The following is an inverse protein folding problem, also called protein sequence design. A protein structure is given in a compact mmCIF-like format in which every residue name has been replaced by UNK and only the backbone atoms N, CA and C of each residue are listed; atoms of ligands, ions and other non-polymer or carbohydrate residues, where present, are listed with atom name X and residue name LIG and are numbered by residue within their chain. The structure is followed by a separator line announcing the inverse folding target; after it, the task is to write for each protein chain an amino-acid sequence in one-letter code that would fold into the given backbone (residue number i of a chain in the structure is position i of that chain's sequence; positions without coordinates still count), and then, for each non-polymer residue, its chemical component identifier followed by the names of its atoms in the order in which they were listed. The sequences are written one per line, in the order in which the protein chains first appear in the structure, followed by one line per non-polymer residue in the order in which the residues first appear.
data_IF_271965396301
#
_entry.id   IF_271965396301
#
_cell.length_a   1.000
_cell.length_b   1.000
_cell.length_c   1.000
_cell.angle_alpha   90.00
_cell.angle_beta   90.00
_cell.angle_gamma   90.00
#
_symmetry.space_group_name_H-M   'P 1'
#
loop_
_entity.id
_entity.type
_entity.pdbx_description
1 polymer ?
#
# COMPACT_ATOMS: atom_id res chain seq x y z
N UNK A 1 6.98 -11.32 2.76
CA UNK A 1 7.00 -10.89 1.29
C UNK A 1 7.50 -9.26 1.53
N UNK A 2 7.85 -8.78 0.58
CA UNK A 2 8.08 -7.67 -0.08
C UNK A 2 7.28 -6.37 -1.03
N UNK A 3 7.20 -5.41 -0.63
CA UNK A 3 6.44 -4.73 -1.39
C UNK A 3 7.77 -3.98 -2.95
N UNK A 4 7.25 -3.79 -4.08
CA UNK A 4 7.67 -3.50 -5.37
C UNK A 4 8.03 -2.08 -5.09
N UNK A 5 6.97 -1.43 -4.83
CA UNK A 5 6.54 0.31 -4.36
C UNK A 5 6.02 0.31 -3.26
N UNK A 6 6.38 1.73 -2.35
CA UNK A 6 5.47 1.86 -1.22
C UNK A 6 5.67 3.68 -1.31
N UNK A 7 4.65 3.93 -1.72
CA UNK A 7 4.85 6.13 -1.44
C UNK A 7 3.70 6.41 -0.64
N UNK A 8 3.76 7.15 0.16
CA UNK A 8 2.90 8.25 0.80
C UNK A 8 2.00 8.95 -0.35
N UNK A 9 1.20 8.92 -0.53
CA UNK A 9 0.08 9.33 -1.66
C UNK A 9 -1.57 9.58 -1.07
N UNK A 10 -2.42 10.44 -2.25
CA UNK A 10 -4.05 10.35 -1.84
C UNK A 10 -4.70 9.43 -2.59
N UNK A 11 -5.60 8.93 -1.96
CA UNK A 11 -6.80 8.74 -2.59
C UNK A 11 -7.18 9.50 -4.39
N UNK A 12 -8.17 8.43 -4.68
CA UNK A 12 -9.23 9.59 -5.57
C UNK A 12 -9.49 10.91 -5.02
N UNK A 13 -9.83 10.26 -3.89
CA UNK A 13 -10.57 11.33 -2.89
C UNK A 13 -9.97 12.11 -1.66
N UNK A 14 -8.72 12.34 -2.45
CA UNK A 14 -7.87 12.96 -1.66
C UNK A 14 -7.17 12.27 -0.46
N UNK A 15 -7.57 11.52 0.25
CA UNK A 15 -7.80 10.85 1.62
C UNK A 15 -6.62 10.27 1.30
N UNK A 16 -5.55 10.65 3.08
CA UNK A 16 -3.91 10.61 3.22
C UNK A 16 -3.94 8.64 3.22
N UNK A 17 -2.36 8.33 2.42
CA UNK A 17 -2.46 6.94 2.44
C UNK A 17 -1.18 6.40 2.14
N UNK A 18 -1.06 5.33 1.60
CA UNK A 18 0.31 4.71 0.98
C UNK A 18 -0.51 4.18 -0.16
N UNK A 19 0.46 4.59 -1.00
CA UNK A 19 0.44 3.72 -2.91
C UNK A 19 1.46 2.68 -2.48
N UNK A 20 0.90 1.32 -2.93
CA UNK A 20 1.46 0.17 -2.73
C UNK A 20 1.43 -0.91 -4.10
N UNK A 21 2.73 -1.32 -4.34
CA UNK A 21 2.57 -2.28 -5.20
C UNK A 21 3.41 -3.50 -4.99
N UNK A 22 3.19 -4.70 -4.80
CA UNK A 22 4.00 -6.16 -4.99
C UNK A 22 3.80 -7.17 -6.15
N UNK A 23 4.28 -7.87 -6.44
CA UNK A 23 4.65 -8.98 -7.41
C UNK A 23 3.05 -9.40 -7.35
N UNK A 24 2.71 -9.86 -8.24
CA UNK A 24 1.12 -10.06 -8.43
C UNK A 24 0.89 -12.29 -7.74
N UNK A 25 0.30 -11.86 -6.49
CA UNK A 25 0.60 -13.02 -5.96
C UNK A 25 -0.79 -13.23 -5.31
N UNK A 26 -1.57 -14.36 -6.12
CA UNK A 26 -3.31 -14.19 -5.76
C UNK A 26 -3.58 -14.45 -4.04
N UNK A 27 -2.73 -15.23 -2.95
CA UNK A 27 -3.21 -15.08 -1.94
C UNK A 27 -2.85 -13.81 -1.00
N UNK A 28 -2.03 -13.25 -1.55
CA UNK A 28 -1.36 -12.17 -0.89
C UNK A 28 -2.62 -11.03 -1.12
N UNK A 29 -3.61 -11.08 -2.03
CA UNK A 29 -4.41 -9.81 -3.29
C UNK A 29 -5.74 -10.43 -2.09
N UNK A 30 -5.63 -11.52 -1.89
CA UNK A 30 -6.98 -12.03 -0.89
C UNK A 30 -7.03 -12.12 0.02
N UNK A 31 -5.74 -11.84 0.99
CA UNK A 31 -5.36 -11.22 1.90
C UNK A 31 -5.52 -10.25 2.53
N UNK A 32 -5.24 -9.11 1.43
CA UNK A 32 -5.38 -7.57 1.59
C UNK A 32 -6.83 -7.18 1.40
N UNK A 33 -7.64 -8.10 0.47
CA UNK A 33 -8.87 -7.59 0.40
C UNK A 33 -9.70 -8.46 1.75
N UNK A 34 -9.40 -9.30 2.29
CA UNK A 34 -10.09 -9.56 3.40
C UNK A 34 -9.81 -8.79 4.67
N UNK A 35 -8.74 -8.36 4.92
CA UNK A 35 -7.83 -7.60 5.94
C UNK A 35 -8.89 -6.00 5.96
N UNK A 36 -8.29 -5.40 4.81
CA UNK A 36 -9.13 -4.06 4.36
C UNK A 36 -10.38 -3.71 3.89
N UNK A 37 -10.96 -3.33 4.54
CA UNK A 37 -12.30 -3.02 3.39
C UNK A 37 -12.78 -2.46 2.05
N UNK A 38 -13.21 -2.50 1.03
CA UNK A 38 -13.41 -1.70 0.14
C UNK A 38 -13.61 -0.44 -0.19
N UNK A 39 -13.90 0.21 1.17
CA UNK A 39 -13.58 1.92 1.58
C UNK A 39 -11.90 2.47 2.03
N UNK A 40 -11.73 1.65 2.40
CA UNK A 40 -10.40 2.07 2.98
C UNK A 40 -8.86 1.70 2.00
N UNK A 41 -9.35 1.06 0.96
CA UNK A 41 -8.31 0.91 -0.48
C UNK A 41 -9.10 1.15 -1.76
N UNK A 42 -8.66 1.21 -2.77
CA UNK A 42 -8.35 1.22 -3.93
C UNK A 42 -7.78 0.87 -4.98
N UNK A 43 -8.12 -0.03 -6.35
CA UNK A 43 -7.35 -0.12 -6.81
C UNK A 43 -7.13 0.66 -8.13
N UNK A 44 -5.97 1.12 -8.48
CA UNK A 44 -5.58 2.13 -9.61
C UNK A 44 -5.18 1.34 -10.88
N UNK A 45 -5.76 1.20 -11.38
CA UNK A 45 -6.06 0.69 -13.00
C UNK A 45 -4.38 0.68 -13.97
N UNK A 46 -4.73 2.32 -13.79
CA UNK A 46 -3.36 2.55 -14.88
C UNK A 46 -1.77 2.40 -14.04
N UNK A 47 -1.61 2.76 -13.17
CA UNK A 47 -0.27 2.48 -12.76
C UNK A 47 -0.08 1.02 -11.89
N UNK A 48 -1.23 -0.03 -11.76
CA UNK A 48 -1.29 -1.14 -11.13
C UNK A 48 -0.83 -1.62 -9.54
N UNK A 49 -1.46 0.05 -9.25
CA UNK A 49 -0.74 -0.36 -7.71
C UNK A 49 -2.16 0.19 -6.76
N UNK A 50 -1.99 -0.76 -5.62
CA UNK A 50 -3.16 -0.41 -4.83
C UNK A 50 -2.90 0.91 -3.68
N UNK A 51 -4.23 1.79 -3.78
CA UNK A 51 -4.19 2.87 -2.77
C UNK A 51 -4.51 2.14 -1.19
N UNK A 52 -3.89 1.84 -0.11
CA UNK A 52 -4.78 1.57 1.06
C UNK A 52 -4.59 3.21 2.06
N UNK A 53 -5.37 2.73 2.97
CA UNK A 53 -6.02 4.17 3.60
C UNK A 53 -4.40 4.33 4.86
N UNK A 54 -4.20 5.66 5.48
CA UNK A 54 -3.22 5.81 6.33
C UNK A 54 -3.55 4.94 7.84
N UNK A 55 -4.40 4.58 7.88
CA UNK A 55 -5.08 3.91 9.26
C UNK A 55 -5.02 2.44 9.22
N UNK A 56 -4.41 2.08 8.27
CA UNK A 56 -3.91 0.77 8.02
C UNK A 56 -2.45 0.75 7.87
N UNK A 57 -1.82 1.86 8.46
CA UNK A 57 -0.26 1.90 8.47
C UNK A 57 0.16 0.29 8.85
N UNK A 58 -0.13 0.21 10.27
CA UNK A 58 0.32 -1.06 10.95
C UNK A 58 0.04 -2.05 10.95
N UNK A 59 -0.67 -2.77 9.81
CA UNK A 59 -1.27 -3.70 8.93
C UNK A 59 -0.01 -3.92 8.09
N UNK A 60 0.19 -2.66 6.99
CA UNK A 60 1.26 -2.97 6.01
C UNK A 60 2.13 -3.24 6.63
N UNK A 61 2.91 -2.76 8.04
CA UNK A 61 4.15 -3.16 8.58
C UNK A 61 4.08 -3.98 8.81
N UNK A 62 3.57 -5.07 9.19
CA UNK A 62 3.57 -6.54 9.93
C UNK A 62 3.45 -7.35 8.54
N UNK A 63 2.57 -6.97 7.44
CA UNK A 63 2.33 -7.83 6.38
C UNK A 63 3.76 -7.61 5.18
N UNK A 64 4.11 -6.90 5.24
CA UNK A 64 5.25 -6.09 4.14
C UNK A 64 6.87 -6.09 5.18
N UNK A 65 7.22 -6.96 5.02
CA UNK A 65 9.02 -6.52 5.92
C UNK A 65 9.90 -5.44 5.33
N UNK A 66 9.73 -4.82 4.54
CA UNK A 66 10.32 -3.71 3.82
C UNK A 66 9.44 -2.59 3.26
N UNK A 67 7.96 -2.15 4.17
CA UNK A 67 7.25 -1.18 4.53
C UNK A 67 8.44 0.05 4.58
N UNK A 68 8.61 -0.22 5.85
CA UNK A 68 9.14 1.56 6.43
C UNK A 68 10.11 1.92 5.67
N UNK A 69 11.07 0.91 5.68
CA UNK A 69 12.18 0.92 4.25
C UNK A 69 12.18 1.79 3.11
N UNK A 70 11.15 1.51 2.60
CA UNK A 70 10.80 2.36 1.42
C UNK A 70 10.18 3.52 1.50
N UNK A 71 9.34 3.86 2.91
CA UNK A 71 8.86 4.86 3.06
C UNK A 71 10.05 5.55 3.51
N UNK A 72 10.97 4.97 4.27
CA UNK A 72 12.19 5.97 4.92
C UNK A 72 12.71 6.88 3.44
N UNK A 73 13.05 5.67 2.33
CA UNK A 73 13.77 5.80 1.51
C UNK A 73 12.92 6.77 0.71
N UNK A 74 11.79 7.19 0.55
CA UNK A 74 11.09 8.33 -0.07
C UNK A 74 11.15 9.48 0.74
N UNK A 75 11.36 9.41 2.18
CA UNK A 75 11.21 10.65 2.88
C UNK A 75 13.10 11.25 2.70
N UNK A 76 13.75 10.49 2.34
CA UNK A 76 15.21 11.12 2.36
C UNK A 76 15.37 11.49 0.79
N UNK A 77 15.27 11.26 -0.10
CA UNK A 77 15.24 11.74 -1.42
C UNK A 77 14.19 13.22 -1.68
N UNK A 78 13.78 14.21 -0.79
CA UNK A 78 13.17 15.18 -0.79
C UNK A 78 14.07 16.15 0.47
#
# INVERSE_FOLDING_TARGET
MNLTQCIRGGSQDRRNGFIIAFSYDQDVMENLKMAIPHTEREWHEDSKTWWVSVVYEDFLKKQFGNFEALIYLQGTLF
#
